data_IF_395258627630
#
_entry.id   IF_395258627630
#
_cell.length_a   1.000
_cell.length_b   1.000
_cell.length_c   1.000
_cell.angle_alpha   90.00
_cell.angle_beta   90.00
_cell.angle_gamma   90.00
#
_symmetry.space_group_name_H-M   'P 1'
#
loop_
_entity.id
_entity.type
_entity.pdbx_description
1 polymer ?
#
# COMPACT_ATOMS: atom_id res chain seq x y z
N UNK A 1 28.43 -8.54 5.54
CA UNK A 1 27.74 -7.64 4.67
C UNK A 1 26.21 -7.37 5.04
N UNK A 2 25.95 -6.60 6.07
CA UNK A 2 24.45 -6.67 6.23
C UNK A 2 24.09 -4.93 7.47
N UNK A 3 23.45 -4.52 5.99
CA UNK A 3 22.85 -3.27 6.78
C UNK A 3 22.40 -2.71 5.35
N UNK A 4 21.32 -2.92 5.05
CA UNK A 4 20.38 -2.58 3.83
C UNK A 4 19.22 -3.65 3.79
N UNK A 5 17.80 -2.81 4.57
CA UNK A 5 16.78 -3.18 4.20
C UNK A 5 15.55 -2.59 4.34
N UNK A 6 15.59 -1.85 5.76
CA UNK A 6 14.34 -1.16 6.14
C UNK A 6 13.45 -0.41 5.51
N UNK A 7 14.59 0.75 4.25
CA UNK A 7 13.78 1.67 3.54
C UNK A 7 13.59 1.31 2.42
N UNK A 8 12.96 0.21 2.07
CA UNK A 8 12.24 -0.34 1.04
C UNK A 8 11.22 0.40 -0.22
N UNK A 9 10.53 1.73 0.82
CA UNK A 9 9.39 2.39 -0.03
C UNK A 9 9.80 3.74 0.07
N UNK A 10 9.51 4.43 -0.85
CA UNK A 10 9.98 5.65 -1.18
C UNK A 10 8.59 6.75 -0.74
N UNK A 11 8.48 7.66 0.17
CA UNK A 11 7.38 8.05 0.19
C UNK A 11 6.70 8.23 -0.26
N UNK A 12 7.07 8.55 -1.64
CA UNK A 12 6.64 8.79 -2.92
C UNK A 12 5.40 7.52 -3.61
N UNK A 13 6.19 6.67 -3.49
CA UNK A 13 5.55 5.05 -3.83
C UNK A 13 4.41 4.91 -2.56
N UNK A 14 4.89 5.13 -1.23
CA UNK A 14 3.58 4.86 -0.40
C UNK A 14 2.39 5.87 -0.55
N UNK A 15 2.61 7.07 -0.90
CA UNK A 15 1.45 8.24 -1.19
C UNK A 15 0.71 8.13 -2.26
N UNK A 16 1.41 7.42 -3.23
CA UNK A 16 0.66 7.34 -4.54
C UNK A 16 -0.29 5.59 -4.09
N UNK A 17 0.50 4.99 -4.03
CA UNK A 17 -0.99 3.65 -3.37
C UNK A 17 -1.67 4.18 -2.21
N UNK A 18 -1.62 5.04 -1.68
CA UNK A 18 -2.38 5.69 -0.59
C UNK A 18 -3.50 6.39 -1.61
N UNK A 19 -3.51 7.38 -2.47
CA UNK A 19 -4.01 7.65 -3.12
C UNK A 19 -5.07 6.53 -4.02
N UNK A 20 -4.43 6.06 -4.37
CA UNK A 20 -4.79 5.01 -5.54
C UNK A 20 -6.01 3.81 -5.00
N UNK A 21 -5.74 3.29 -3.71
CA UNK A 21 -6.08 2.78 -2.97
C UNK A 21 -7.16 2.89 -1.80
N UNK A 22 -6.96 3.89 -0.84
CA UNK A 22 -7.73 4.79 -0.23
C UNK A 22 -8.46 5.65 0.04
N UNK A 23 -8.60 5.98 -1.59
CA UNK A 23 -9.03 7.45 -2.25
C UNK A 23 -10.36 7.66 -2.58
N UNK A 24 -11.66 6.25 -1.67
CA UNK A 24 -12.51 6.87 -1.56
C UNK A 24 -12.75 6.56 -0.09
N UNK A 25 -12.25 6.46 0.66
CA UNK A 25 -12.45 5.96 2.28
C UNK A 25 -11.73 7.06 2.80
N UNK A 26 -10.83 7.64 3.04
CA UNK A 26 -9.89 8.78 3.25
C UNK A 26 -9.77 9.38 2.08
N UNK A 27 -10.14 10.17 1.14
CA UNK A 27 -9.19 10.90 0.43
C UNK A 27 -9.32 12.43 1.05
N UNK A 28 -8.25 12.67 1.95
CA UNK A 28 -7.99 13.66 2.20
C UNK A 28 -7.55 14.58 1.00
N UNK A 29 -7.74 14.06 -0.46
CA UNK A 29 -7.95 15.26 -1.28
C UNK A 29 -9.61 15.59 -1.53
N UNK A 30 -10.49 14.83 -0.81
CA UNK A 30 -12.11 15.20 -0.96
C UNK A 30 -12.50 15.55 0.52
N UNK A 31 -11.52 16.09 1.17
CA UNK A 31 -12.11 16.69 2.36
C UNK A 31 -12.29 18.02 2.12
N UNK A 32 -12.93 18.41 1.45
CA UNK A 32 -13.60 19.91 1.40
C UNK A 32 -14.01 19.95 3.18
N UNK A 33 -13.20 21.19 3.17
CA UNK A 33 -13.50 22.23 4.55
C UNK A 33 -13.07 21.48 5.47
N UNK A 34 -12.55 20.47 6.06
CA UNK A 34 -12.05 20.37 7.48
C UNK A 34 -10.47 20.35 7.74
N UNK A 35 -9.89 21.25 7.95
CA UNK A 35 -8.91 20.84 9.04
C UNK A 35 -7.48 20.34 8.61
N UNK A 36 -6.41 21.24 8.13
CA UNK A 36 -4.91 20.95 7.98
C UNK A 36 -4.67 18.95 8.90
N UNK A 37 -4.99 17.94 8.13
CA UNK A 37 -4.57 16.94 8.50
C UNK A 37 -2.94 17.03 8.59
N UNK A 38 -2.57 17.45 9.82
CA UNK A 38 -1.23 18.13 10.72
C UNK A 38 -0.29 16.91 9.98
N UNK A 39 0.79 17.18 9.49
CA UNK A 39 2.13 15.96 8.65
C UNK A 39 2.38 14.74 9.80
N UNK A 40 2.00 15.18 11.49
CA UNK A 40 2.16 13.88 12.31
C UNK A 40 1.01 13.03 11.99
N UNK A 41 0.07 13.09 11.97
CA UNK A 41 -1.22 12.43 11.17
C UNK A 41 -0.86 11.18 10.11
N UNK A 42 -0.46 12.13 8.80
CA UNK A 42 -0.25 11.32 8.16
C UNK A 42 1.00 10.70 7.93
N UNK A 43 2.29 10.82 8.97
CA UNK A 43 3.54 10.13 8.92
C UNK A 43 2.82 8.86 10.27
N UNK A 44 2.32 9.12 10.85
CA UNK A 44 1.50 7.93 11.66
C UNK A 44 0.90 7.08 11.29
N UNK A 45 -0.20 7.44 10.16
CA UNK A 45 -0.90 6.77 9.18
C UNK A 45 0.34 5.87 7.97
N UNK A 46 0.84 6.56 7.31
CA UNK A 46 2.21 5.93 6.98
C UNK A 46 3.15 4.99 7.66
N UNK A 47 3.29 5.20 9.23
CA UNK A 47 4.33 3.97 9.74
C UNK A 47 3.58 2.99 10.22
N UNK A 48 1.86 3.18 10.52
CA UNK A 48 1.41 2.33 10.39
C UNK A 48 0.99 1.18 9.23
N UNK A 49 0.78 1.70 7.90
CA UNK A 49 0.33 0.99 7.02
C UNK A 49 1.82 0.22 6.50
N UNK A 50 2.95 0.85 6.67
CA UNK A 50 4.51 0.12 5.93
C UNK A 50 4.05 -1.00 7.04
N UNK A 51 3.80 -1.12 8.78
CA UNK A 51 3.64 -1.97 9.95
C UNK A 51 3.13 -2.91 9.02
N UNK A 52 2.02 -2.67 8.54
CA UNK A 52 0.53 -3.67 8.46
C UNK A 52 1.13 -4.49 7.08
N UNK A 53 1.86 -3.78 6.51
CA UNK A 53 2.13 -4.33 4.80
C UNK A 53 3.07 -5.98 5.00
N UNK A 54 3.55 -4.91 6.14
CA UNK A 54 5.05 -5.86 6.56
C UNK A 54 4.54 -6.92 7.50
N UNK A 55 3.36 -7.25 8.12
CA UNK A 55 3.06 -7.84 9.53
C UNK A 55 1.92 -8.45 9.21
N UNK A 56 1.05 -8.05 8.24
CA UNK A 56 -0.93 -8.58 8.60
C UNK A 56 -1.42 -9.20 6.98
N UNK A 57 -0.26 -9.03 5.82
CA UNK A 57 -0.49 -9.52 4.65
C UNK A 57 0.40 -10.94 4.53
N UNK A 58 -0.72 -11.69 3.79
CA UNK A 58 0.17 -12.98 3.37
C UNK A 58 1.31 -13.17 2.22
N UNK A 59 1.69 -13.98 2.25
CA UNK A 59 3.42 -13.90 1.34
C UNK A 59 3.06 -13.28 0.25
N UNK A 60 1.93 -13.87 -0.44
CA UNK A 60 1.56 -13.58 -2.07
C UNK A 60 0.97 -11.87 -1.94
N UNK A 61 0.34 -12.08 -0.87
CA UNK A 61 -0.38 -10.14 -1.05
C UNK A 61 0.98 -9.50 -0.75
N UNK A 62 1.57 -9.37 -0.12
CA UNK A 62 3.24 -8.90 0.12
C UNK A 62 3.62 -8.58 -1.16
N UNK A 63 4.12 -9.66 -1.77
CA UNK A 63 4.59 -9.47 -3.10
C UNK A 63 4.06 -8.83 -3.89
N UNK A 64 3.26 -9.08 -3.71
CA UNK A 64 2.05 -8.07 -5.11
C UNK A 64 1.91 -6.65 -4.40
N UNK A 65 1.76 -6.40 -3.08
CA UNK A 65 2.20 -4.79 -2.70
C UNK A 65 3.66 -4.55 -2.95
N UNK A 66 4.35 -5.02 -2.51
CA UNK A 66 5.81 -4.76 -2.79
C UNK A 66 5.80 -4.23 -4.25
N UNK A 67 5.51 -5.18 -5.46
CA UNK A 67 5.68 -4.81 -6.75
C UNK A 67 5.08 -3.27 -7.40
N UNK A 68 3.68 -3.24 -6.64
CA UNK A 68 3.32 -2.47 -6.50
C UNK A 68 3.46 -0.61 -6.38
N UNK A 69 4.20 -0.99 -5.21
CA UNK A 69 5.26 0.62 -4.37
C UNK A 69 6.15 0.44 -4.96
N UNK A 70 7.21 -0.36 -5.54
CA UNK A 70 8.10 -0.61 -6.63
C UNK A 70 7.39 0.25 -8.34
N UNK A 71 6.53 0.29 -8.31
CA UNK A 71 6.10 0.44 -9.45
C UNK A 71 5.72 0.04 -10.53
N UNK A 72 6.06 -1.42 -10.35
CA UNK A 72 5.38 -2.08 -11.82
C UNK A 72 3.76 -2.64 -11.95
N UNK A 73 3.31 -2.68 -12.99
CA UNK A 73 1.90 -2.65 -13.12
C UNK A 73 1.36 -4.35 -13.45
N UNK A 74 0.52 -4.60 -13.15
CA UNK A 74 -0.45 -5.81 -12.91
C UNK A 74 0.03 -6.58 -13.62
N UNK A 75 0.45 -6.30 -14.83
CA UNK A 75 0.70 -7.57 -15.93
C UNK A 75 1.98 -7.73 -15.60
N UNK A 76 2.96 -6.54 -14.99
CA UNK A 76 4.36 -6.72 -14.99
C UNK A 76 4.84 -7.50 -13.79
N UNK A 77 4.02 -7.69 -12.69
CA UNK A 77 3.89 -8.36 -11.46
C UNK A 77 3.54 -9.75 -11.43
N UNK A 78 2.49 -9.92 -12.53
CA UNK A 78 1.81 -11.31 -12.72
C UNK A 78 3.33 -12.37 -13.57
N UNK A 79 4.15 -11.07 -14.06
CA UNK A 79 4.84 -12.10 -15.43
C UNK A 79 6.13 -12.60 -14.13
N UNK A 80 6.20 -11.51 -13.52
CA UNK A 80 7.64 -11.90 -12.07
C UNK A 80 7.01 -12.73 -11.22
N UNK A 81 5.78 -12.64 -10.61
CA UNK A 81 5.01 -14.01 -10.02
C UNK A 81 4.72 -15.32 -10.49
N UNK A 82 4.83 -15.63 -11.73
CA UNK A 82 4.41 -16.38 -12.60
C UNK A 82 3.20 -16.84 -12.38
N UNK A 83 2.14 -16.03 -12.41
CA UNK A 83 0.80 -15.89 -12.49
C UNK A 83 0.04 -15.30 -13.14
N UNK A 84 -1.30 -15.43 -13.52
CA UNK A 84 -2.32 -14.40 -14.51
C UNK A 84 -2.45 -13.40 -13.96
N UNK A 85 -2.52 -12.25 -14.18
CA UNK A 85 -2.78 -10.96 -14.28
C UNK A 85 -4.05 -11.00 -13.33
N UNK A 86 -5.04 -11.91 -13.67
CA UNK A 86 -6.82 -11.73 -12.56
C UNK A 86 -6.29 -12.49 -11.58
N UNK A 87 -5.35 -13.14 -10.81
CA UNK A 87 -4.77 -13.69 -9.57
C UNK A 87 -3.88 -12.70 -8.89
N UNK A 88 -2.74 -11.60 -9.57
CA UNK A 88 -2.59 -10.22 -9.19
C UNK A 88 -4.04 -9.56 -8.80
N UNK A 89 -4.39 -9.02 -9.64
CA UNK A 89 -5.62 -8.34 -8.93
C UNK A 89 -6.43 -8.39 -7.71
N UNK A 90 -6.62 -10.25 -8.03
CA UNK A 90 -7.54 -10.37 -6.86
C UNK A 90 -6.68 -10.54 -5.74
N UNK A 91 -5.23 -10.76 -5.72
CA UNK A 91 -4.55 -10.91 -3.99
C UNK A 91 -3.75 -8.72 -3.86
N UNK A 92 -4.17 -7.85 -4.89
CA UNK A 92 -3.78 -6.83 -4.51
C UNK A 92 -5.52 -6.60 -3.99
N UNK A 93 -6.72 -6.63 -4.20
CA UNK A 93 -7.83 -6.23 -3.65
C UNK A 93 -7.76 -7.07 -2.41
N UNK A 94 -7.53 -8.13 -2.64
CA UNK A 94 -7.89 -8.43 -0.91
C UNK A 94 -6.80 -8.26 0.07
N UNK A 95 -5.78 -7.62 -0.26
CA UNK A 95 -4.38 -7.19 0.68
C UNK A 95 -5.27 -5.54 0.76
N UNK A 96 -5.74 -4.45 -0.49
CA UNK A 96 -6.33 -3.53 0.35
C UNK A 96 -7.17 -3.20 1.05
N UNK A 97 -8.24 -4.29 0.97
CA UNK A 97 -9.30 -4.47 1.93
C UNK A 97 -8.91 -5.09 3.30
N UNK A 98 -7.40 -5.65 3.56
CA UNK A 98 -7.49 -6.24 4.82
C UNK A 98 -6.51 -4.90 5.30
N UNK A 99 -5.91 -4.11 4.70
CA UNK A 99 -5.29 -2.78 5.08
C UNK A 99 -6.61 -1.84 5.38
N UNK A 100 -7.22 -1.94 4.53
CA UNK A 100 -8.21 -0.98 5.03
C UNK A 100 -8.98 -1.22 6.12
N UNK A 101 -9.55 -2.22 6.73
CA UNK A 101 -10.14 -2.33 7.77
C UNK A 101 -9.36 -2.41 8.93
N UNK A 102 -7.82 -2.63 8.87
CA UNK A 102 -6.79 -2.33 10.02
C UNK A 102 -6.32 -1.25 10.18
N UNK A 103 -6.81 -0.36 9.14
CA UNK A 103 -5.80 1.36 9.17
C UNK A 103 -7.45 2.47 9.17
N UNK A 104 -8.35 1.91 9.12
CA UNK A 104 -9.77 3.28 8.96
C UNK A 104 -10.63 1.81 9.91
N UNK A 105 -10.42 2.32 10.85
CA UNK A 105 -11.82 1.70 11.73
C UNK A 105 -13.44 2.02 11.35
#
# INVERSE_FOLDING_TARGET
>A
MGKRREFEFSEVAVDRFILESFGNERSAYHITNAEKVTSGELSKFRSRLKWHINHSLSTRQKQVIKAFLEGSKERETARILGVTQQVVNIYKHRAIKKLHGLLVP
#
